data_IF_227255615645
#
_entry.id   IF_227255615645
#
_cell.length_a   1.000
_cell.length_b   1.000
_cell.length_c   1.000
_cell.angle_alpha   90.00
_cell.angle_beta   90.00
_cell.angle_gamma   90.00
#
_symmetry.space_group_name_H-M   'P 1'
#
loop_
_entity.id
_entity.type
_entity.pdbx_description
1 polymer ?
#
# COMPACT_ATOMS: atom_id res chain seq x y z
N UNK A 1 -17.88 -15.73 12.09
CA UNK A 1 -16.68 -15.52 11.35
C UNK A 1 -17.05 -14.71 10.15
N UNK A 2 -18.16 -15.49 9.36
CA UNK A 2 -18.58 -14.84 7.97
C UNK A 2 -18.89 -13.31 7.83
N UNK A 3 -19.81 -13.07 9.36
CA UNK A 3 -20.17 -11.97 9.53
C UNK A 3 -19.30 -10.46 9.42
N UNK A 4 -18.07 -11.11 10.17
CA UNK A 4 -16.99 -9.93 10.58
C UNK A 4 -16.23 -9.57 9.28
N UNK A 5 -16.33 -10.45 8.16
CA UNK A 5 -15.25 -10.45 7.11
C UNK A 5 -16.37 -9.71 6.04
N UNK A 6 -17.95 -9.78 6.05
CA UNK A 6 -18.96 -8.37 5.22
C UNK A 6 -19.04 -7.40 6.01
N UNK A 7 -18.62 -7.43 7.51
CA UNK A 7 -19.29 -6.00 8.58
C UNK A 7 -17.66 -4.90 7.58
N UNK A 8 -16.56 -5.53 7.92
CA UNK A 8 -15.09 -5.43 7.09
C UNK A 8 -15.23 -4.88 6.02
N UNK A 9 -15.96 -5.62 4.65
CA UNK A 9 -16.17 -5.46 3.75
C UNK A 9 -16.60 -3.75 3.26
N UNK A 10 -18.11 -3.73 3.85
CA UNK A 10 -19.06 -2.93 3.71
C UNK A 10 -18.21 -1.77 4.32
N UNK A 11 -17.66 -1.80 5.23
CA UNK A 11 -17.35 -0.22 6.23
C UNK A 11 -16.14 -0.14 5.25
N UNK A 12 -15.66 -0.56 4.57
CA UNK A 12 -14.24 0.17 3.92
C UNK A 12 -14.74 0.48 2.77
N UNK A 13 -16.27 0.09 1.84
CA UNK A 13 -16.98 0.22 1.21
C UNK A 13 -17.35 1.77 1.79
N UNK A 14 -17.52 2.17 2.39
CA UNK A 14 -18.62 3.18 3.12
C UNK A 14 -17.56 4.18 2.65
N UNK A 15 -16.41 3.75 3.54
CA UNK A 15 -15.08 5.07 3.51
C UNK A 15 -14.63 5.20 2.59
N UNK A 16 -14.08 4.07 1.56
CA UNK A 16 -14.40 5.00 0.41
C UNK A 16 -15.09 5.91 -0.32
N UNK A 17 -16.36 5.44 -0.24
CA UNK A 17 -17.19 6.41 -1.07
C UNK A 17 -17.35 7.34 -0.65
N UNK A 18 -17.69 7.51 1.30
CA UNK A 18 -17.22 9.02 1.56
C UNK A 18 -16.21 10.02 1.59
N UNK A 19 -14.83 8.99 1.39
CA UNK A 19 -13.72 9.91 1.20
C UNK A 19 -13.08 10.17 -0.18
N UNK A 20 -13.53 9.70 -1.59
CA UNK A 20 -13.02 9.75 -2.64
C UNK A 20 -14.19 9.46 -3.46
N UNK A 21 -13.77 9.20 -4.59
CA UNK A 21 -15.02 9.57 -5.95
C UNK A 21 -14.61 8.27 -6.56
N UNK A 22 -14.17 7.27 -6.55
CA UNK A 22 -13.97 5.85 -6.79
C UNK A 22 -14.78 6.05 -8.37
N UNK A 23 -14.10 5.15 -9.17
CA UNK A 23 -14.52 5.11 -10.54
C UNK A 23 -13.58 3.07 -11.07
N UNK A 24 -14.59 2.71 -11.20
CA UNK A 24 -13.65 1.13 -11.72
C UNK A 24 -13.86 1.24 -13.24
N UNK A 25 -12.70 0.61 -13.65
CA UNK A 25 -12.19 0.30 -15.33
C UNK A 25 -12.33 -0.84 -15.01
N UNK A 26 -12.71 -1.80 -16.61
CA UNK A 26 -12.48 -3.51 -16.43
C UNK A 26 -14.10 -4.23 -16.17
N UNK A 27 -13.85 -4.99 -16.18
CA UNK A 27 -15.37 -5.72 -15.61
C UNK A 27 -15.98 -5.55 -14.32
N UNK A 28 -17.19 -5.12 -14.60
CA UNK A 28 -17.89 -4.79 -13.45
C UNK A 28 -18.13 -6.06 -12.48
N UNK A 29 -18.43 -7.53 -12.88
CA UNK A 29 -18.61 -8.04 -12.15
C UNK A 29 -17.75 -9.44 -13.10
N UNK A 30 -17.03 -10.14 -12.17
CA UNK A 30 -16.21 -10.99 -12.61
C UNK A 30 -15.95 -12.04 -11.40
N UNK A 31 -15.85 -13.27 -11.86
CA UNK A 31 -15.50 -14.65 -10.71
C UNK A 31 -13.93 -14.38 -10.72
N UNK A 32 -13.82 -14.38 -9.75
CA UNK A 32 -12.51 -15.21 -9.04
C UNK A 32 -11.91 -16.49 -9.25
N UNK A 33 -11.08 -16.78 -9.61
CA UNK A 33 -10.87 -18.27 -10.06
C UNK A 33 -10.54 -18.85 -9.25
N UNK A 34 -9.97 -19.87 -8.71
CA UNK A 34 -9.57 -20.53 -7.56
C UNK A 34 -7.86 -20.05 -7.50
N UNK A 35 -7.28 -20.25 -6.79
CA UNK A 35 -5.06 -19.93 -6.73
C UNK A 35 -5.27 -18.75 -7.70
N UNK A 36 -5.73 -17.59 -7.84
CA UNK A 36 -5.54 -16.39 -8.25
C UNK A 36 -5.19 -15.28 -7.37
N UNK A 37 -3.88 -14.96 -7.90
CA UNK A 37 -2.25 -14.20 -7.32
C UNK A 37 -3.19 -12.60 -8.01
N UNK A 38 -3.42 -11.89 -7.35
CA UNK A 38 -3.84 -10.50 -7.79
C UNK A 38 -3.33 -9.43 -6.81
N UNK A 39 -2.26 -9.04 -8.15
CA UNK A 39 -1.39 -8.25 -8.19
C UNK A 39 -1.33 -6.92 -8.14
N UNK A 40 -1.58 -6.16 -7.27
CA UNK A 40 -1.64 -4.37 -6.82
C UNK A 40 -0.85 -3.31 -7.03
N UNK A 41 -0.90 -2.25 -7.62
CA UNK A 41 0.00 -0.62 -7.30
C UNK A 41 -0.37 -0.21 -5.98
N UNK A 42 0.93 0.11 -5.42
CA UNK A 42 0.79 0.81 -3.79
C UNK A 42 1.14 2.08 -4.22
N UNK A 43 0.15 2.49 -4.00
CA UNK A 43 0.17 3.97 -4.16
C UNK A 43 0.14 4.87 -2.88
N UNK A 44 -1.24 4.62 -1.85
CA UNK A 44 -1.36 5.04 -0.89
C UNK A 44 -1.53 3.70 0.41
N UNK A 45 -1.35 4.72 1.72
CA UNK A 45 -1.99 3.25 2.58
C UNK A 45 -3.30 3.23 2.81
N UNK A 46 -4.40 3.73 2.07
CA UNK A 46 -5.61 3.92 1.76
C UNK A 46 -5.94 2.65 0.75
N UNK A 47 -5.17 2.42 -0.10
CA UNK A 47 -5.13 1.93 -1.33
C UNK A 47 -6.46 0.16 -0.97
N UNK A 48 -6.23 -0.86 -0.04
CA UNK A 48 -6.84 -1.64 1.01
C UNK A 48 -8.03 -1.30 1.00
N UNK A 49 -8.50 -0.17 1.32
CA UNK A 49 -9.98 0.32 1.94
C UNK A 49 -10.29 0.43 0.41
N UNK A 50 -10.20 1.02 -0.49
CA UNK A 50 -10.61 1.11 -2.04
C UNK A 50 -11.05 -0.67 -3.01
N UNK A 51 -9.54 -0.70 -3.03
CA UNK A 51 -9.51 -2.25 -3.75
C UNK A 51 -10.40 -3.22 -3.09
N UNK A 52 -10.33 -3.37 -1.82
CA UNK A 52 -10.98 -4.11 -1.08
C UNK A 52 -12.56 -4.05 -1.61
N UNK A 53 -13.40 -3.20 -1.29
CA UNK A 53 -14.92 -2.80 -1.70
C UNK A 53 -15.36 -3.38 -3.43
N UNK A 54 -14.25 -2.79 -3.88
CA UNK A 54 -13.96 -3.51 -5.60
C UNK A 54 -13.69 -4.31 -6.02
N UNK A 55 -13.07 -5.66 -5.31
CA UNK A 55 -12.94 -6.74 -5.45
C UNK A 55 -14.32 -7.50 -4.68
N UNK A 56 -14.89 -7.32 -3.46
CA UNK A 56 -15.84 -7.79 -2.85
C UNK A 56 -17.31 -7.62 -3.51
N UNK A 57 -17.60 -6.51 -4.21
CA UNK A 57 -18.80 -6.08 -4.78
C UNK A 57 -18.48 -6.95 -5.95
N UNK A 58 -17.64 -6.67 -7.00
CA UNK A 58 -16.87 -7.32 -8.70
C UNK A 58 -17.17 -9.02 -8.53
N UNK A 59 -16.35 -9.33 -7.13
CA UNK A 59 -16.32 -10.84 -7.24
C UNK A 59 -17.65 -11.60 -6.79
N UNK A 60 -18.55 -10.70 -5.79
CA UNK A 60 -19.70 -10.76 -5.06
C UNK A 60 -19.31 -12.27 -3.97
N UNK A 61 -18.10 -11.84 -2.99
CA UNK A 61 -17.63 -12.21 -2.41
C UNK A 61 -18.56 -12.76 -0.99
N UNK A 62 -19.90 -11.89 -1.01
CA UNK A 62 -20.66 -11.94 0.27
C UNK A 62 -21.99 -13.45 -0.04
N UNK A 63 -21.46 -13.72 -1.23
CA UNK A 63 -22.34 -15.09 -1.79
C UNK A 63 -21.83 -15.98 -1.97
N UNK A 64 -20.03 -16.06 -2.50
CA UNK A 64 -19.24 -16.74 -2.49
C UNK A 64 -18.06 -16.75 -1.37
N UNK A 65 -18.62 -17.66 -0.67
CA UNK A 65 -17.91 -17.64 0.95
C UNK A 65 -16.51 -18.28 0.49
N UNK A 66 -16.72 -19.46 -0.63
CA UNK A 66 -15.31 -20.42 -0.97
C UNK A 66 -14.32 -19.02 -1.44
N UNK A 67 -15.00 -18.37 -2.03
CA UNK A 67 -13.70 -17.62 -3.05
C UNK A 67 -13.53 -16.20 -2.19
N UNK A 68 -13.57 -16.36 -1.12
CA UNK A 68 -13.01 -14.96 -0.17
C UNK A 68 -11.69 -15.25 -0.25
N UNK A 69 -10.97 -13.91 -0.98
CA UNK A 69 -9.69 -13.54 -1.01
C UNK A 69 -8.98 -13.62 0.13
N UNK A 70 -7.49 -14.18 0.34
CA UNK A 70 -6.76 -13.44 1.11
C UNK A 70 -6.29 -12.32 0.83
N UNK A 71 -5.13 -11.64 1.85
CA UNK A 71 -4.67 -10.66 1.65
C UNK A 71 -3.31 -10.67 2.57
N UNK A 72 -2.15 -10.55 2.09
CA UNK A 72 -0.71 -10.61 2.28
C UNK A 72 -0.46 -9.17 2.91
N UNK A 73 -0.66 -8.82 4.00
CA UNK A 73 -0.25 -7.60 4.88
C UNK A 73 1.06 -7.86 5.53
N UNK A 74 1.49 -6.43 5.56
CA UNK A 74 2.91 -6.27 6.46
C UNK A 74 2.44 -6.75 8.16
N UNK A 75 3.68 -7.53 8.43
CA UNK A 75 3.60 -7.86 9.82
C UNK A 75 3.83 -6.70 11.02
N UNK A 76 4.11 -5.48 10.50
CA UNK A 76 3.87 -4.85 11.76
C UNK A 76 2.52 -4.13 11.68
N UNK A 77 1.76 -4.30 11.02
CA UNK A 77 -0.21 -3.96 11.12
C UNK A 77 -0.15 -5.20 12.32
N UNK A 78 0.00 -5.95 12.62
CA UNK A 78 -0.15 -7.18 13.50
C UNK A 78 0.36 -6.80 15.22
N UNK A 79 1.24 -6.00 15.21
CA UNK A 79 1.68 -5.39 16.71
C UNK A 79 0.69 -4.19 16.91
N UNK A 80 0.68 -4.02 18.32
CA UNK A 80 -0.43 -3.89 19.14
C UNK A 80 0.28 -2.12 18.64
N UNK A 81 -0.46 -1.48 18.58
CA UNK A 81 -0.53 0.26 18.54
C UNK A 81 -0.20 0.43 17.46
N UNK A 82 -0.44 0.12 16.02
CA UNK A 82 0.33 0.60 14.53
C UNK A 82 -0.35 1.43 14.14
N UNK A 83 -1.55 1.53 14.39
CA UNK A 83 -2.44 3.02 14.07
C UNK A 83 -1.87 4.22 14.37
N UNK A 84 -1.26 4.25 15.58
CA UNK A 84 -0.81 5.70 16.57
C UNK A 84 0.85 6.14 15.55
N UNK A 85 1.49 4.78 14.59
CA UNK A 85 2.51 5.20 13.74
C UNK A 85 2.13 6.21 12.65
N UNK A 86 0.90 5.87 12.05
CA UNK A 86 0.27 5.95 10.67
C UNK A 86 0.19 7.69 10.75
N UNK A 87 0.02 8.61 11.54
CA UNK A 87 -0.36 10.00 10.84
C UNK A 87 0.51 11.00 12.22
N UNK A 88 1.62 12.03 11.27
CA UNK A 88 2.35 12.75 12.56
C UNK A 88 1.30 13.74 12.52
N UNK A 89 -0.04 14.07 12.14
CA UNK A 89 -1.66 15.29 12.39
C UNK A 89 -2.16 14.44 12.95
N UNK A 90 -2.04 12.83 13.93
CA UNK A 90 -2.73 12.82 15.22
C UNK A 90 -2.66 13.60 16.45
N UNK A 91 -3.62 13.99 17.01
CA UNK A 91 -3.51 14.71 18.44
C UNK A 91 -2.68 14.15 19.28
N UNK A 92 -2.07 14.33 20.47
CA UNK A 92 -1.32 13.62 21.23
C UNK A 92 -2.60 12.39 21.97
N UNK A 93 -3.50 12.74 22.64
CA UNK A 93 -4.46 11.97 22.69
C UNK A 93 -5.22 10.86 22.46
N UNK A 94 -5.12 11.45 21.17
CA UNK A 94 -5.92 9.90 20.10
C UNK A 94 -4.95 9.03 19.91
N UNK A 95 -3.40 9.78 19.86
CA UNK A 95 -2.18 8.43 19.23
C UNK A 95 -2.01 7.50 20.31
N UNK A 96 -2.21 8.24 21.42
CA UNK A 96 -2.33 7.47 23.23
C UNK A 96 -3.39 6.37 23.29
N UNK A 97 -4.92 6.89 22.63
CA UNK A 97 -5.85 5.81 22.52
C UNK A 97 -5.49 4.55 21.85
N UNK A 98 -5.32 5.19 20.23
CA UNK A 98 -4.56 4.27 19.39
C UNK A 98 -3.35 3.24 19.89
N UNK A 99 -2.78 3.58 20.41
CA UNK A 99 -1.28 2.97 20.77
C UNK A 99 -1.51 1.93 21.80
N UNK A 100 -2.84 2.16 22.46
CA UNK A 100 -3.53 1.05 23.15
C UNK A 100 -4.30 -0.28 22.33
N UNK A 101 -4.88 0.01 21.21
CA UNK A 101 -5.63 -0.83 20.05
C UNK A 101 -4.97 -1.67 19.30
N UNK A 102 -5.16 -2.96 19.94
CA UNK A 102 -4.23 -3.93 19.38
C UNK A 102 -5.29 -4.79 17.67
N UNK A 103 -5.27 -4.40 16.42
CA UNK A 103 -6.40 -5.07 15.65
C UNK A 103 -5.81 -6.67 15.28
N UNK A 104 -4.30 -6.86 15.46
CA UNK A 104 -3.55 -7.91 14.58
C UNK A 104 -4.56 -9.58 15.14
N UNK A 105 -5.01 -9.60 16.57
CA UNK A 105 -5.74 -10.86 16.37
C UNK A 105 -7.11 -11.15 15.56
N UNK A 106 -7.81 -9.87 15.35
CA UNK A 106 -8.89 -9.79 14.34
C UNK A 106 -8.31 -9.90 13.19
N UNK A 107 -7.10 -9.82 12.38
CA UNK A 107 -7.00 -9.65 11.11
C UNK A 107 -6.92 -11.02 10.36
N UNK A 108 -6.62 -11.92 10.94
CA UNK A 108 -6.56 -13.30 10.47
C UNK A 108 -8.20 -13.78 9.98
N UNK A 109 -9.26 -13.30 11.37
CA UNK A 109 -10.74 -13.56 11.08
C UNK A 109 -11.01 -13.00 9.62
N UNK A 110 -10.03 -12.06 9.27
CA UNK A 110 -10.89 -11.22 7.60
C UNK A 110 -10.13 -12.11 6.84
N UNK A 111 -9.35 -12.80 6.80
CA UNK A 111 -8.28 -13.49 5.66
C UNK A 111 -7.12 -12.53 5.69
N UNK A 112 -6.77 -11.57 6.85
CA UNK A 112 -5.64 -11.04 6.26
C UNK A 112 -4.32 -11.30 6.85
N UNK A 113 -3.35 -12.02 6.45
CA UNK A 113 -2.08 -12.85 7.15
C UNK A 113 -0.81 -12.03 6.71
N UNK A 114 -0.18 -12.13 7.91
CA UNK A 114 1.25 -11.22 7.93
C UNK A 114 2.06 -11.60 6.67
N UNK A 115 2.95 -10.90 6.32
CA UNK A 115 4.02 -11.27 5.40
C UNK A 115 4.67 -10.80 6.11
N UNK A 116 6.30 -11.11 6.59
CA UNK A 116 7.49 -9.82 7.63
C UNK A 116 8.48 -10.30 6.95
N UNK A 117 9.60 -9.35 7.30
CA UNK A 117 10.66 -8.85 6.55
C UNK A 117 11.88 -9.95 7.48
N UNK A 118 12.82 -10.77 7.14
CA UNK A 118 13.68 -11.40 7.49
C UNK A 118 14.98 -9.96 8.19
N UNK A 119 15.04 -9.31 7.25
CA UNK A 119 16.07 -8.20 7.60
C UNK A 119 15.82 -7.16 8.22
N UNK A 120 14.18 -6.88 8.77
CA UNK A 120 13.90 -5.33 9.20
C UNK A 120 13.10 -5.84 10.22
N UNK A 121 12.94 -4.99 11.76
CA UNK A 121 12.20 -5.32 13.18
C UNK A 121 11.60 -3.61 13.22
N UNK A 122 10.81 -3.61 13.93
CA UNK A 122 10.48 -2.60 14.94
C UNK A 122 10.80 -1.96 15.59
N UNK A 123 11.63 -0.41 15.47
CA UNK A 123 11.93 0.12 17.29
C UNK A 123 11.45 -0.71 18.23
N UNK A 124 10.12 -0.46 18.21
CA UNK A 124 9.11 -0.94 19.30
C UNK A 124 9.66 -2.87 19.67
N UNK A 125 9.24 -3.57 18.79
CA UNK A 125 9.92 -5.03 19.14
C UNK A 125 11.04 -5.34 19.57
N UNK A 126 12.51 -4.09 18.84
CA UNK A 126 13.34 -4.59 19.87
C UNK A 126 13.60 -3.98 20.83
N UNK A 127 12.86 -2.73 21.49
CA UNK A 127 12.74 -2.59 22.57
C UNK A 127 11.82 -3.66 24.14
N UNK A 128 10.97 -4.04 23.47
CA UNK A 128 10.45 -4.65 24.05
C UNK A 128 11.24 -6.11 24.67
N UNK A 129 11.99 -6.61 23.77
CA UNK A 129 13.22 -7.61 24.01
C UNK A 129 13.72 -7.03 25.83
N UNK A 130 13.80 -6.99 25.61
CA UNK A 130 14.63 -6.12 27.14
C UNK A 130 14.03 -4.37 27.66
N UNK A 131 12.89 -4.48 28.09
CA UNK A 131 12.14 -3.56 28.88
C UNK A 131 12.93 -2.14 29.66
N UNK A 132 13.26 -3.21 30.36
CA UNK A 132 14.52 -2.63 31.51
C UNK A 132 15.68 -1.92 30.95
N UNK A 133 16.29 -2.40 29.95
CA UNK A 133 17.55 -2.00 29.44
C UNK A 133 17.95 -0.97 29.33
N UNK A 134 19.08 0.50 29.67
CA UNK A 134 19.34 1.26 28.96
C UNK A 134 18.84 1.37 27.52
N UNK A 135 18.39 2.58 26.96
CA UNK A 135 18.41 2.55 25.86
C UNK A 135 19.46 2.46 24.88
N UNK A 136 20.68 3.19 25.17
CA UNK A 136 22.22 3.03 24.26
C UNK A 136 22.96 1.95 24.27
N UNK A 137 22.15 0.93 25.11
CA UNK A 137 22.29 -1.01 25.19
C UNK A 137 21.20 -1.67 23.90
N UNK A 138 20.67 -1.04 23.26
CA UNK A 138 19.34 -1.41 22.27
C UNK A 138 19.22 -1.05 21.34
N UNK A 139 19.73 0.27 21.10
CA UNK A 139 19.35 1.12 20.12
C UNK A 139 20.53 1.75 19.31
N UNK A 140 21.15 2.21 18.40
CA UNK A 140 22.23 3.22 17.66
C UNK A 140 22.08 4.69 18.32
N UNK A 141 23.42 5.05 19.07
CA UNK A 141 22.92 6.71 18.92
C UNK A 141 21.85 7.41 18.48
N UNK A 142 22.11 6.97 17.37
CA UNK A 142 21.31 8.18 16.44
C UNK A 142 19.54 8.10 16.65
N UNK A 143 19.42 7.17 16.77
CA UNK A 143 17.91 6.54 17.18
C UNK A 143 17.57 7.31 18.75
N UNK A 144 18.71 6.48 19.67
CA UNK A 144 18.49 7.08 21.48
C UNK A 144 18.55 8.52 21.08
N UNK A 145 18.93 9.73 20.44
CA UNK A 145 19.10 11.01 19.48
C UNK A 145 17.54 11.47 19.29
N UNK A 146 17.00 10.92 18.34
CA UNK A 146 15.54 11.09 17.94
C UNK A 146 14.98 10.69 19.07
N UNK A 147 14.41 10.11 20.32
CA UNK A 147 14.34 9.58 21.21
C UNK A 147 13.87 10.63 22.13
N UNK A 148 15.34 11.41 22.59
CA UNK A 148 15.62 12.11 23.11
C UNK A 148 15.10 13.54 22.51
N UNK A 149 15.20 13.69 21.13
CA UNK A 149 14.51 14.75 20.76
C UNK A 149 12.76 14.98 20.80
N UNK A 150 12.76 13.87 20.85
CA UNK A 150 11.08 13.90 20.83
C UNK A 150 10.40 13.74 21.99
N UNK A 151 11.24 13.42 23.17
CA UNK A 151 10.64 13.92 24.55
C UNK A 151 10.90 15.12 24.61
N UNK A 152 11.91 15.58 24.55
CA UNK A 152 11.60 17.32 24.72
C UNK A 152 11.05 18.29 23.98
N UNK A 153 10.73 17.87 22.53
CA UNK A 153 9.54 18.29 21.77
C UNK A 153 7.96 17.96 22.56
N UNK A 154 7.57 17.18 23.17
CA UNK A 154 7.15 16.74 23.74
C UNK A 154 6.76 17.10 25.18
N UNK A 155 7.78 17.72 25.64
CA UNK A 155 7.73 18.78 27.17
C UNK A 155 8.01 17.28 28.48
N UNK A 156 8.91 16.23 27.52
CA UNK A 156 8.88 14.80 28.64
C UNK A 156 10.02 14.61 29.42
N UNK A 157 10.05 14.05 30.36
CA UNK A 157 12.05 14.01 31.00
C UNK A 157 12.85 13.50 29.82
N UNK A 158 13.88 12.92 29.77
CA UNK A 158 14.74 12.65 28.54
C UNK A 158 14.65 11.09 29.43
N UNK A 159 14.48 10.17 28.14
CA UNK A 159 13.96 8.48 28.24
C UNK A 159 15.60 7.80 28.19
N UNK A 160 15.60 7.24 29.68
CA UNK A 160 16.71 6.69 29.83
C UNK A 160 17.09 4.92 29.72
N UNK A 161 15.70 4.19 29.48
CA UNK A 161 15.11 2.91 29.43
C UNK A 161 14.47 2.83 28.64
N UNK A 162 14.23 1.55 27.93
CA UNK A 162 13.46 0.72 26.79
C UNK A 162 11.90 1.26 27.62
N UNK A 163 11.69 0.74 28.25
CA UNK A 163 10.46 1.18 29.06
C UNK A 163 9.63 2.86 29.13
N UNK A 164 10.88 3.51 28.87
CA UNK A 164 10.25 4.83 29.08
C UNK A 164 9.76 5.11 27.59
N UNK A 165 10.05 4.40 26.56
CA UNK A 165 9.69 4.99 25.63
C UNK A 165 8.16 4.22 24.90
N UNK A 166 8.12 2.93 25.74
CA UNK A 166 7.18 2.12 25.02
C UNK A 166 5.93 2.60 25.00
N UNK A 167 5.33 4.21 24.88
CA UNK A 167 4.05 4.91 24.84
C UNK A 167 3.90 5.50 23.68
N UNK A 168 2.42 5.91 23.33
CA UNK A 168 2.57 7.02 22.02
C UNK A 168 2.83 7.49 21.76
N UNK A 169 3.03 8.40 22.75
CA UNK A 169 4.29 10.10 22.39
C UNK A 169 5.38 9.97 21.30
N UNK A 170 5.75 8.68 21.56
CA UNK A 170 7.02 7.86 20.47
C UNK A 170 6.31 7.42 19.41
N UNK A 171 5.06 7.10 19.03
CA UNK A 171 4.62 5.81 18.34
C UNK A 171 5.08 5.74 17.02
N UNK A 172 5.49 7.54 16.06
CA UNK A 172 5.94 7.68 15.13
C UNK A 172 7.69 6.82 15.10
N UNK A 173 8.52 6.81 15.91
CA UNK A 173 9.87 6.34 16.53
C UNK A 173 9.50 4.73 16.44
N UNK A 174 8.71 4.32 17.30
CA UNK A 174 8.55 2.91 17.79
C UNK A 174 7.80 2.15 16.70
N UNK A 175 6.81 2.37 15.76
CA UNK A 175 6.88 1.91 14.37
C UNK A 175 7.76 2.08 12.50
N UNK A 176 8.91 2.56 13.42
CA UNK A 176 9.63 2.90 12.38
C UNK A 176 10.74 1.48 12.19
N UNK A 177 10.44 1.04 10.78
CA UNK A 177 11.52 -0.37 10.69
C UNK A 177 13.10 0.30 11.03
N UNK A 178 13.70 -0.98 11.32
CA UNK A 178 15.22 -0.84 11.84
C UNK A 178 16.06 -2.34 11.00
N UNK A 179 16.97 -1.85 10.52
CA UNK A 179 17.65 -3.21 10.29
C UNK A 179 18.40 -3.73 11.82
N UNK A 180 19.64 -4.71 11.37
CA UNK A 180 20.56 -5.06 12.38
C UNK A 180 21.51 -4.20 12.58
N UNK A 181 22.41 -3.72 11.81
CA UNK A 181 23.23 -3.08 11.97
C UNK A 181 22.70 -1.31 12.86
N UNK A 182 21.04 -1.26 13.05
CA UNK A 182 20.65 -0.12 14.21
C UNK A 182 20.54 -0.30 15.54
N UNK A 183 20.59 -1.89 15.96
CA UNK A 183 20.34 -2.61 16.97
C UNK A 183 21.53 -2.60 18.08
N UNK A 184 21.59 -2.65 18.76
CA UNK A 184 23.03 -2.63 19.85
C UNK A 184 22.62 -3.61 20.30
N UNK A 185 20.82 -4.59 20.82
CA UNK A 185 21.09 -5.37 21.67
C UNK A 185 22.05 -6.31 21.51
N UNK A 186 21.81 -7.55 23.18
CA UNK A 186 23.10 -8.13 22.95
C UNK A 186 22.00 -9.38 22.62
N UNK A 187 21.18 -9.31 22.19
CA UNK A 187 19.60 -10.49 21.84
C UNK A 187 19.05 -10.14 20.51
N UNK A 188 20.64 -9.09 19.63
CA UNK A 188 19.74 -8.87 17.92
C UNK A 188 19.79 -10.47 17.46
N UNK A 189 20.97 -11.05 17.97
CA UNK A 189 21.02 -12.52 16.80
C UNK A 189 19.85 -13.09 16.97
N UNK A 190 19.32 -13.27 18.14
CA UNK A 190 18.12 -14.04 18.95
C UNK A 190 17.29 -13.88 17.98
N UNK A 191 16.69 -12.36 18.17
CA UNK A 191 15.80 -11.29 17.80
C UNK A 191 15.70 -11.72 16.39
N UNK A 192 16.82 -11.27 15.22
CA UNK A 192 16.73 -11.84 14.02
C UNK A 192 16.40 -13.25 13.69
N UNK A 193 16.84 -13.99 14.02
CA UNK A 193 16.99 -15.50 14.36
C UNK A 193 15.22 -15.93 14.10
N UNK A 194 14.34 -15.33 15.51
CA UNK A 194 13.25 -15.40 15.38
C UNK A 194 12.60 -14.82 14.23
N UNK A 195 12.75 -13.71 13.90
CA UNK A 195 11.95 -12.71 12.62
C UNK A 195 12.16 -13.73 11.68
N UNK A 196 13.38 -14.38 11.08
CA UNK A 196 13.88 -15.38 9.76
C UNK A 196 12.63 -16.66 9.91
N UNK A 197 12.88 -16.76 10.96
CA UNK A 197 12.01 -18.13 11.23
C UNK A 197 10.16 -18.23 10.96
N UNK A 198 9.82 -16.67 11.94
CA UNK A 198 8.69 -16.46 11.13
C UNK A 198 8.41 -15.84 10.32
N UNK A 199 8.54 -15.53 9.25
CA UNK A 199 9.20 -14.45 8.12
C UNK A 199 9.05 -15.57 7.07
N UNK A 200 9.59 -16.94 7.08
CA UNK A 200 9.66 -18.53 6.97
C UNK A 200 8.35 -19.20 6.56
N UNK A 201 7.76 -19.17 7.98
CA UNK A 201 6.92 -19.65 8.13
C UNK A 201 5.33 -19.34 7.58
N UNK A 202 5.08 -17.95 7.81
CA UNK A 202 4.20 -16.88 7.10
C UNK A 202 4.45 -16.96 5.26
N UNK A 203 5.84 -16.90 5.00
CA UNK A 203 5.93 -17.00 3.56
C UNK A 203 5.41 -18.63 3.41
N UNK A 204 5.95 -19.76 4.12
CA UNK A 204 4.62 -21.04 4.07
C UNK A 204 3.69 -21.44 3.61
N UNK A 205 3.17 -20.55 4.73
CA UNK A 205 1.50 -20.16 5.05
C UNK A 205 0.80 -19.66 3.34
N UNK A 206 1.57 -18.67 3.03
CA UNK A 206 0.76 -18.02 1.90
C UNK A 206 1.04 -18.87 0.49
N UNK A 207 2.10 -19.51 0.53
CA UNK A 207 2.17 -20.46 -0.52
C UNK A 207 1.05 -21.40 -0.36
N UNK A 208 0.70 -22.41 0.45
CA UNK A 208 0.02 -23.17 0.83
C UNK A 208 -1.41 -22.76 0.97
N UNK A 209 -1.72 -21.62 1.28
CA UNK A 209 -2.73 -20.90 0.85
C UNK A 209 -3.62 -20.62 -0.80
N UNK A 210 -2.09 -20.54 -1.08
CA UNK A 210 -2.49 -20.25 -2.50
C UNK A 210 -2.80 -21.85 -3.39
N UNK A 211 -2.01 -23.07 -2.96
CA UNK A 211 -1.92 -24.08 -3.50
C UNK A 211 -3.43 -24.73 -3.24
N UNK A 212 -3.62 -24.38 -1.63
CA UNK A 212 -5.14 -24.94 -1.78
C UNK A 212 -6.19 -24.28 -2.81
N UNK A 213 -6.05 -23.52 -3.38
CA UNK A 213 -6.90 -23.11 -4.13
C UNK A 213 -7.49 -21.64 -4.17
N UNK A 214 -7.08 -20.96 -2.56
CA UNK A 214 -7.31 -19.47 -2.17
C UNK A 214 -6.44 -18.82 -3.14
N UNK A 215 -7.55 -17.92 -3.14
CA UNK A 215 -6.74 -16.50 -4.34
C UNK A 215 -6.00 -15.77 -3.02
N UNK A 216 -5.22 -14.48 -3.26
CA UNK A 216 -4.27 -14.03 -2.74
C UNK A 216 -3.96 -12.55 -2.83
N UNK A 217 -4.25 -11.52 -2.76
CA UNK A 217 -4.20 -10.44 -2.40
C UNK A 217 -2.90 -10.23 -2.40
N UNK A 218 -1.72 -9.40 -3.01
CA UNK A 218 0.00 -8.98 -2.58
C UNK A 218 0.15 -7.47 -3.72
N UNK A 219 0.54 -6.56 -2.67
CA UNK A 219 1.33 -5.10 -2.76
C UNK A 219 2.90 -5.97 -3.36
N UNK A 220 3.49 -6.31 -4.59
CA UNK A 220 4.49 -6.55 -4.76
C UNK A 220 5.65 -5.16 -4.41
N UNK A 221 5.31 -4.64 -4.49
CA UNK A 221 6.43 -3.26 -4.02
C UNK A 221 6.71 -3.36 -2.23
N UNK A 222 5.77 -4.17 -1.82
CA UNK A 222 5.65 -3.73 -0.32
C UNK A 222 5.73 -3.15 0.47
N UNK A 223 5.46 -1.34 -0.27
CA UNK A 223 5.11 -0.44 0.55
C UNK A 223 4.58 0.81 -0.23
N UNK A 224 3.86 1.69 0.12
CA UNK A 224 3.50 2.37 -1.03
C UNK A 224 4.48 3.17 -1.47
N UNK A 225 4.25 3.83 -2.95
CA UNK A 225 5.21 3.78 -4.09
C UNK A 225 5.98 5.79 -3.37
N UNK A 226 6.72 6.33 -3.05
CA UNK A 226 7.43 7.31 -2.40
C UNK A 226 7.17 9.16 -3.08
N UNK A 227 7.09 8.41 -4.36
CA UNK A 227 7.33 9.43 -5.84
C UNK A 227 6.71 9.14 -7.28
N UNK A 228 5.73 8.31 -6.90
CA UNK A 228 4.87 7.72 -8.09
C UNK A 228 5.24 7.12 -9.21
N UNK A 229 6.63 6.24 -8.89
CA UNK A 229 7.33 5.60 -9.50
C UNK A 229 6.42 4.16 -8.94
N UNK A 230 6.43 3.09 -10.17
CA UNK A 230 6.14 1.88 -10.07
C UNK A 230 7.95 1.29 -9.75
N UNK A 231 7.74 1.39 -8.35
CA UNK A 231 9.50 0.88 -7.96
C UNK A 231 9.71 -0.75 -8.12
N UNK A 232 10.77 -1.07 -7.94
CA UNK A 232 10.88 -2.41 -7.89
C UNK A 232 10.44 -3.44 -7.33
N UNK A 233 9.98 -4.63 -7.50
CA UNK A 233 9.13 -5.38 -6.87
C UNK A 233 9.99 -6.27 -5.53
N UNK A 234 9.37 -6.47 -4.57
CA UNK A 234 9.97 -7.37 -3.59
C UNK A 234 10.53 -8.97 -4.12
N UNK A 235 11.54 -9.52 -3.89
CA UNK A 235 11.74 -10.51 -4.18
C UNK A 235 11.54 -11.82 -3.60
N UNK A 236 10.60 -11.68 -2.86
CA UNK A 236 9.15 -12.52 -2.41
C UNK A 236 8.08 -12.90 -3.31
N UNK A 237 7.71 -12.02 -4.27
CA UNK A 237 7.06 -12.16 -5.18
C UNK A 237 7.40 -12.91 -6.27
N UNK A 238 8.67 -13.23 -6.53
CA UNK A 238 9.10 -13.92 -7.57
C UNK A 238 9.14 -15.50 -7.09
N UNK A 239 9.59 -15.39 -5.94
CA UNK A 239 9.50 -16.73 -4.84
C UNK A 239 8.16 -17.46 -4.46
N UNK A 240 7.28 -16.34 -4.24
CA UNK A 240 5.96 -17.02 -4.42
C UNK A 240 5.58 -17.19 -5.53
N UNK A 241 5.33 -16.62 -6.52
CA UNK A 241 4.92 -17.38 -7.90
C UNK A 241 5.12 -18.63 -8.41
N UNK A 242 6.59 -18.73 -8.28
CA UNK A 242 7.44 -19.93 -8.49
C UNK A 242 6.83 -21.40 -7.53
N UNK A 243 6.84 -20.68 -6.09
CA UNK A 243 6.56 -21.91 -5.33
C UNK A 243 4.46 -21.86 -4.87
N UNK A 244 4.35 -21.14 -5.17
CA UNK A 244 2.62 -21.00 -4.99
C UNK A 244 2.21 -21.82 -6.40
N UNK A 245 3.15 -21.55 -7.45
CA UNK A 245 2.37 -22.12 -8.62
C UNK A 245 0.47 -21.47 -8.65
N UNK A 246 0.42 -20.26 -8.68
CA UNK A 246 -1.32 -19.87 -8.99
C UNK A 246 -1.41 -20.15 -10.37
N UNK A 247 -2.97 -20.47 -10.31
CA UNK A 247 -3.70 -20.50 -11.72
C UNK A 247 -4.02 -19.57 -12.46
N UNK A 248 -3.68 -18.25 -12.19
CA UNK A 248 -4.09 -17.04 -12.78
C UNK A 248 -3.44 -15.90 -12.17
N UNK A 249 -2.73 -14.69 -12.60
CA UNK A 249 -2.83 -13.53 -12.54
C UNK A 249 -3.87 -12.45 -12.46
N UNK A 250 -4.19 -11.59 -11.26
CA UNK A 250 -4.85 -10.68 -12.16
C UNK A 250 -4.37 -9.23 -11.86
N UNK A 251 -4.19 -8.50 -12.05
CA UNK A 251 -3.20 -7.31 -12.35
C UNK A 251 -4.65 -6.09 -12.13
N UNK A 252 -4.34 -5.41 -11.03
CA UNK A 252 -5.09 -3.97 -10.59
C UNK A 252 -4.02 -2.98 -10.48
N UNK A 253 -4.61 -1.94 -10.69
CA UNK A 253 -3.76 -0.87 -10.64
C UNK A 253 -4.71 0.45 -10.08
N UNK A 254 -4.40 1.37 -9.64
CA UNK A 254 -4.76 2.30 -8.74
C UNK A 254 -4.38 3.83 -8.86
N UNK A 255 -4.87 4.34 -9.20
CA UNK A 255 -4.21 5.89 -9.59
C UNK A 255 -5.49 6.68 -8.96
N UNK A 256 -4.39 7.62 -7.71
CA UNK A 256 -4.98 9.15 -7.36
C UNK A 256 -4.81 9.92 -7.81
N UNK A 257 -6.28 10.86 -8.14
CA UNK A 257 -5.74 11.97 -9.22
C UNK A 257 -6.64 13.42 -7.78
N UNK A 258 -5.41 14.22 -7.31
CA UNK A 258 -6.30 15.36 -6.30
C UNK A 258 -6.31 16.49 -7.21
N UNK A 259 -6.23 16.57 -8.05
CA UNK A 259 -6.33 17.55 -9.56
C UNK A 259 -7.29 17.67 -9.85
N UNK A 260 -9.10 17.55 -8.34
CA UNK A 260 -10.37 17.77 -8.82
C UNK A 260 -10.78 18.53 -7.49
N UNK A 261 -11.94 19.32 -7.50
CA UNK A 261 -12.30 20.01 -6.81
C UNK A 261 -13.20 19.16 -6.16
N UNK A 262 -13.02 19.32 -4.31
CA UNK A 262 -13.88 18.23 -3.59
C UNK A 262 -13.23 17.11 -3.10
N UNK A 263 -13.58 15.53 -3.23
CA UNK A 263 -13.10 14.84 -2.64
C UNK A 263 -11.85 14.02 -3.87
N UNK A 264 -10.82 13.90 -3.51
CA UNK A 264 -9.58 13.14 -4.45
C UNK A 264 -10.64 12.41 -5.53
N UNK A 265 -10.31 12.06 -7.17
CA UNK A 265 -10.82 10.96 -7.73
C UNK A 265 -9.64 10.34 -7.63
N UNK A 266 -10.32 8.90 -7.70
CA UNK A 266 -9.96 7.67 -7.66
C UNK A 266 -10.07 6.81 -9.10
N UNK A 267 -8.99 6.13 -9.97
CA UNK A 267 -9.42 5.21 -10.52
C UNK A 267 -9.18 3.91 -10.38
N UNK A 268 -9.44 2.93 -10.73
CA UNK A 268 -9.50 1.67 -10.21
C UNK A 268 -9.27 0.63 -11.60
N UNK A 269 -8.05 0.51 -11.86
CA UNK A 269 -8.14 -0.98 -13.15
C UNK A 269 -8.31 -2.05 -12.76
N UNK A 270 -9.43 -2.57 -13.39
CA UNK A 270 -8.97 -4.05 -12.86
C UNK A 270 -8.87 -4.87 -14.01
N UNK A 271 -7.78 -6.04 -14.84
CA UNK A 271 -6.78 -6.22 -15.91
C UNK A 271 -7.50 -7.44 -16.10
N UNK A 272 -7.40 -8.10 -17.28
CA UNK A 272 -8.07 -9.56 -17.42
C UNK A 272 -6.91 -10.67 -17.14
N UNK A 273 -7.36 -11.90 -15.96
CA UNK A 273 -6.35 -12.71 -15.99
C UNK A 273 -5.57 -13.43 -16.79
N UNK A 274 -3.98 -13.38 -16.63
CA UNK A 274 -3.29 -13.53 -17.14
C UNK A 274 -2.77 -14.79 -16.42
N UNK A 275 -2.09 -16.20 -17.39
CA UNK A 275 -1.38 -17.05 -16.76
C UNK A 275 0.07 -16.07 -16.17
N UNK A 276 0.57 -17.04 -15.18
CA UNK A 276 1.49 -17.08 -14.23
C UNK A 276 2.73 -17.01 -14.85
N UNK A 277 3.82 -15.61 -15.11
CA UNK A 277 4.55 -16.23 -15.98
C UNK A 277 5.52 -17.07 -15.57
N UNK A 278 6.25 -17.85 -16.19
CA UNK A 278 7.13 -18.90 -16.37
C UNK A 278 8.86 -18.18 -16.07
N UNK A 279 8.79 -17.01 -16.89
CA UNK A 279 10.68 -16.56 -16.81
C UNK A 279 10.36 -15.29 -16.44
N UNK A 280 11.44 -14.77 -15.89
CA UNK A 280 11.26 -13.18 -15.31
C UNK A 280 10.39 -12.69 -14.98
N UNK A 281 9.92 -13.72 -13.56
CA UNK A 281 8.79 -12.91 -13.07
C UNK A 281 8.46 -11.65 -13.01
N UNK A 282 9.35 -11.24 -11.92
CA UNK A 282 9.24 -9.35 -11.68
C UNK A 282 9.20 -8.67 -12.86
N UNK A 283 9.81 -9.04 -13.92
CA UNK A 283 9.87 -8.00 -15.15
C UNK A 283 7.84 -8.18 -16.11
N UNK A 284 7.74 -9.13 -15.55
CA UNK A 284 6.63 -9.65 -16.27
C UNK A 284 5.41 -9.08 -15.11
N UNK A 285 5.26 -9.10 -14.45
CA UNK A 285 4.56 -8.36 -13.51
C UNK A 285 4.22 -7.12 -13.06
N UNK A 286 6.37 -6.73 -13.19
CA UNK A 286 6.19 -4.99 -13.46
C UNK A 286 5.24 -4.48 -14.75
N UNK A 287 5.56 -4.93 -15.77
CA UNK A 287 4.88 -4.78 -17.13
C UNK A 287 3.41 -4.77 -16.77
N UNK A 288 2.59 -6.14 -16.37
CA UNK A 288 1.74 -6.27 -16.00
C UNK A 288 0.98 -4.92 -15.52
N UNK A 289 1.56 -4.30 -14.18
CA UNK A 289 1.32 -3.61 -13.65
C UNK A 289 1.00 -1.76 -14.11
N UNK A 290 2.18 -1.99 -15.07
CA UNK A 290 2.49 -0.70 -15.48
C UNK A 290 1.50 -0.27 -16.50
N UNK A 291 0.81 -0.96 -17.38
CA UNK A 291 0.18 -1.52 -18.14
C UNK A 291 -1.03 -1.18 -17.92
N UNK A 292 -1.42 -1.64 -16.61
CA UNK A 292 -2.76 -1.44 -16.10
C UNK A 292 -2.83 -0.22 -15.18
N UNK A 293 -2.26 0.53 -15.55
CA UNK A 293 -2.30 2.08 -14.59
C UNK A 293 -2.69 3.15 -15.56
N UNK A 294 -4.38 3.02 -14.80
CA UNK A 294 -4.81 4.60 -15.48
C UNK A 294 -4.84 5.78 -15.87
N UNK A 295 -4.74 6.37 -16.90
CA UNK A 295 -4.20 7.14 -17.29
C UNK A 295 -5.58 8.79 -16.76
N UNK A 296 -5.18 9.27 -15.78
CA UNK A 296 -5.64 10.39 -15.45
C UNK A 296 -5.48 11.89 -16.11
N UNK A 297 -6.50 12.53 -15.57
CA UNK A 297 -6.24 13.99 -16.91
C UNK A 297 -5.33 14.44 -15.58
N UNK A 298 -4.88 15.00 -14.23
CA UNK A 298 -4.26 14.87 -13.13
C UNK A 298 -2.44 15.19 -13.70
N UNK A 299 -2.60 13.56 -13.93
CA UNK A 299 -0.92 12.70 -14.50
C UNK A 299 -0.35 13.59 -15.29
N UNK A 300 -1.79 13.70 -16.46
CA UNK A 300 -1.05 14.84 -17.91
C UNK A 300 -0.59 16.40 -17.22
N UNK A 301 -1.42 16.75 -16.61
CA UNK A 301 -1.21 18.02 -16.13
C UNK A 301 -0.25 18.71 -15.59
N UNK A 302 0.30 17.36 -14.59
CA UNK A 302 1.37 17.59 -13.89
C UNK A 302 2.47 17.19 -14.34
N UNK A 303 2.83 16.38 -15.30
CA UNK A 303 3.63 16.52 -16.26
C UNK A 303 3.95 17.62 -16.75
N UNK A 304 3.50 18.13 -17.31
CA UNK A 304 3.31 19.35 -18.34
C UNK A 304 3.90 20.86 -17.42
N UNK A 305 3.38 20.45 -16.06
CA UNK A 305 3.84 21.90 -15.47
C UNK A 305 5.02 21.69 -14.69
N UNK A 306 5.52 20.26 -14.13
CA UNK A 306 6.68 19.95 -13.78
C UNK A 306 7.82 20.17 -15.00
N UNK A 307 7.70 20.08 -16.21
CA UNK A 307 8.66 20.02 -17.16
C UNK A 307 8.82 21.64 -17.61
N UNK A 308 7.76 22.47 -16.73
CA UNK A 308 7.60 23.78 -17.53
C UNK A 308 7.18 24.28 -18.54
N UNK A 309 5.90 23.63 -18.98
CA UNK A 309 4.86 23.68 -19.80
C UNK A 309 3.67 24.06 -19.51
N UNK A 310 3.05 24.73 -20.44
CA UNK A 310 1.50 24.82 -20.20
C UNK A 310 0.66 24.14 -20.74
N UNK A 311 -0.02 23.21 -20.01
CA UNK A 311 -0.78 22.60 -20.48
C UNK A 311 -2.00 22.77 -21.42
N UNK A 312 -2.40 21.42 -22.34
CA UNK A 312 -3.58 22.24 -23.21
C UNK A 312 -4.10 21.00 -23.65
N UNK A 313 -5.36 21.25 -24.22
CA UNK A 313 -6.04 20.42 -24.69
C UNK A 313 -5.82 19.49 -25.34
N UNK A 314 -4.92 19.56 -26.27
CA UNK A 314 -3.98 18.84 -27.43
C UNK A 314 -3.08 17.70 -26.71
N UNK A 315 -2.62 18.35 -25.66
CA UNK A 315 -1.69 17.24 -24.77
C UNK A 315 -2.50 15.91 -24.24
N UNK A 316 -3.78 16.46 -23.56
CA UNK A 316 -4.58 15.40 -22.98
C UNK A 316 -5.42 14.74 -24.20
N UNK A 317 -5.24 15.31 -25.52
CA UNK A 317 -5.96 14.32 -26.30
C UNK A 317 -4.82 13.19 -27.02
N UNK A 318 -3.13 13.88 -26.79
CA UNK A 318 -2.26 13.03 -27.47
C UNK A 318 -2.06 11.83 -26.72
N UNK A 319 -2.43 12.07 -25.24
CA UNK A 319 -1.98 11.27 -24.27
C UNK A 319 -3.07 10.29 -24.07
N UNK A 320 -4.01 10.57 -24.51
CA UNK A 320 -5.26 9.36 -24.38
C UNK A 320 -4.88 8.52 -25.90
N UNK A 321 -5.11 9.07 -27.06
CA UNK A 321 -3.92 8.37 -28.54
C UNK A 321 -3.26 7.52 -28.14
N UNK A 322 -2.20 7.96 -27.51
CA UNK A 322 -1.25 7.05 -26.93
C UNK A 322 -1.56 5.98 -25.87
N UNK A 323 -2.42 6.52 -24.71
CA UNK A 323 -2.89 5.45 -24.27
C UNK A 323 -4.18 4.15 -24.76
N UNK A 324 -4.38 4.46 -26.19
CA UNK A 324 -5.74 3.58 -26.80
C UNK A 324 -4.17 2.78 -27.60
N UNK A 325 -3.47 3.22 -28.32
CA UNK A 325 -2.69 2.40 -29.11
C UNK A 325 -1.48 2.01 -27.89
N UNK A 326 -1.52 1.81 -26.90
CA UNK A 326 -0.75 1.01 -25.78
C UNK A 326 -1.50 -0.05 -25.21
N UNK A 327 -2.94 0.19 -25.43
CA UNK A 327 -3.94 -0.65 -24.71
C UNK A 327 -4.15 -0.40 -22.71
N UNK A 328 -3.83 1.17 -22.90
CA UNK A 328 -3.79 1.74 -21.25
C UNK A 328 -5.20 2.32 -21.11
N UNK A 329 -5.72 1.28 -19.98
CA UNK A 329 -7.01 1.82 -19.16
C UNK A 329 -6.72 3.54 -19.33
N UNK A 330 -8.11 4.19 -19.63
CA UNK A 330 -8.15 5.60 -19.63
C UNK A 330 -9.41 6.28 -18.76
N UNK A 331 -9.04 6.91 -17.87
CA UNK A 331 -10.28 7.36 -17.58
C UNK A 331 -11.26 8.13 -17.95
N UNK A 332 -12.55 7.52 -18.17
CA UNK A 332 -13.62 8.19 -18.69
C UNK A 332 -14.22 9.50 -18.83
N UNK A 333 -13.70 10.29 -17.90
CA UNK A 333 -13.34 11.79 -18.02
C UNK A 333 -12.73 12.07 -19.07
N UNK A 334 -11.78 11.42 -20.46
CA UNK A 334 -11.33 11.88 -21.10
C UNK A 334 -11.58 11.29 -22.33
N UNK A 335 -12.78 10.89 -22.34
CA UNK A 335 -12.94 9.89 -23.30
C UNK A 335 -13.55 10.81 -24.62
N UNK A 336 -14.07 11.85 -23.92
CA UNK A 336 -14.35 12.32 -25.05
C UNK A 336 -13.97 14.52 -25.29
N UNK A 337 -13.80 15.00 -25.99
CA UNK A 337 -13.03 16.64 -25.81
C UNK A 337 -13.46 17.28 -24.89
N UNK A 338 -14.96 17.41 -24.87
CA UNK A 338 -15.47 18.51 -23.20
C UNK A 338 -14.97 18.13 -22.13
N UNK A 339 -15.05 16.48 -21.87
CA UNK A 339 -14.42 15.82 -20.22
C UNK A 339 -12.81 16.09 -20.18
N UNK A 340 -12.33 16.33 -21.60
CA UNK A 340 -11.32 16.53 -21.83
C UNK A 340 -10.45 17.84 -21.28
N UNK A 341 -11.40 18.80 -21.92
CA UNK A 341 -11.78 20.39 -21.53
C UNK A 341 -11.82 20.29 -20.26
N UNK A 342 -13.15 20.19 -19.47
CA UNK A 342 -13.35 20.26 -17.98
C UNK A 342 -12.51 19.57 -17.04
N UNK A 343 -11.57 18.89 -17.55
CA UNK A 343 -10.56 18.36 -16.78
C UNK A 343 -9.24 18.75 -16.51
N UNK A 344 -9.05 19.74 -18.14
CA UNK A 344 -7.97 20.59 -18.18
C UNK A 344 -8.27 21.89 -16.73
N UNK A 345 -9.18 22.38 -17.21
CA UNK A 345 -9.95 24.08 -16.44
C UNK A 345 -9.97 23.56 -15.04
N UNK A 346 -10.56 22.47 -14.56
CA UNK A 346 -10.25 21.70 -13.27
C UNK A 346 -9.09 21.39 -12.66
N UNK A 347 -8.36 20.85 -13.37
CA UNK A 347 -6.62 20.51 -12.68
C UNK A 347 -5.70 21.24 -12.96
N UNK A 348 -5.79 22.81 -13.69
CA UNK A 348 -5.16 23.94 -13.63
C UNK A 348 -5.65 24.86 -12.39
N UNK A 349 -6.80 24.72 -12.10
CA UNK A 349 -7.29 25.28 -10.88
C UNK A 349 -7.47 25.07 -9.86
N UNK A 350 -7.06 23.56 -9.63
CA UNK A 350 -6.17 23.03 -8.51
C UNK A 350 -4.67 22.90 -8.37
N UNK A 351 -4.39 23.08 -9.20
CA UNK A 351 -2.68 22.60 -9.20
C UNK A 351 -1.65 23.54 -8.49
N UNK A 352 -2.48 24.87 -8.41
CA UNK A 352 -1.13 25.70 -7.42
C UNK A 352 -1.62 25.28 -5.47
N UNK A 353 -2.70 25.00 -5.43
CA UNK A 353 -2.85 24.67 -4.30
C UNK A 353 -2.78 22.84 -3.56
N UNK A 354 -2.44 22.22 -4.78
CA UNK A 354 -2.18 20.73 -4.48
C UNK A 354 -0.44 20.69 -5.29
N UNK A 355 0.38 21.99 -5.39
CA UNK A 355 2.26 21.77 -6.00
C UNK A 355 2.60 20.86 -5.10
N UNK A 356 2.47 20.12 -4.00
CA UNK A 356 3.55 19.57 -3.34
C UNK A 356 2.99 17.78 -4.20
N UNK A 357 2.23 17.87 -5.32
CA UNK A 357 1.43 16.91 -5.62
C UNK A 357 1.65 16.41 -6.78
N UNK A 358 2.11 17.20 -7.28
CA UNK A 358 2.76 17.60 -9.17
C UNK A 358 3.88 16.30 -9.59
N UNK A 359 4.93 16.73 -8.71
CA UNK A 359 6.01 15.86 -8.89
C UNK A 359 5.98 14.19 -8.80
N UNK A 360 4.78 13.82 -7.64
CA UNK A 360 4.00 12.22 -7.90
C UNK A 360 3.54 12.05 -8.87
N UNK A 361 2.54 13.20 -9.31
CA UNK A 361 1.68 12.63 -10.83
C UNK A 361 2.10 12.35 -11.66
N UNK A 362 3.21 13.26 -12.00
CA UNK A 362 4.28 13.47 -13.18
C UNK A 362 4.90 12.49 -13.21
N UNK A 363 5.75 11.58 -11.89
CA UNK A 363 6.32 10.67 -12.20
C UNK A 363 5.61 9.23 -12.37
N UNK A 364 4.60 9.10 -11.57
CA UNK A 364 3.33 8.23 -12.13
C UNK A 364 3.25 7.90 -13.39
N UNK A 365 2.81 9.21 -14.22
CA UNK A 365 2.67 9.22 -15.64
C UNK A 365 3.97 8.53 -16.12
N UNK A 366 4.92 9.30 -16.40
CA UNK A 366 6.17 8.55 -17.07
C UNK A 366 6.22 7.04 -17.08
N UNK A 367 6.38 6.55 -15.15
CA UNK A 367 6.75 5.42 -14.88
C UNK A 367 5.60 4.37 -16.02
N UNK A 368 4.19 4.89 -16.33
CA UNK A 368 3.49 4.22 -16.84
C UNK A 368 3.76 3.53 -18.55
N UNK A 369 4.74 4.86 -19.10
CA UNK A 369 5.02 5.43 -20.60
C UNK A 369 6.41 4.49 -20.96
N UNK A 370 6.89 4.42 -19.71
CA UNK A 370 8.10 3.21 -19.61
C UNK A 370 8.06 1.97 -20.03
N UNK A 371 6.80 1.43 -19.85
CA UNK A 371 6.66 -0.02 -19.99
C UNK A 371 5.98 -0.20 -21.38
#
# INVERSE_FOLDING_TARGET
>A
MRFLYDVVGCGMWAYSHAAFRVETLGPRRFRLEPSTMIVVTHRRETDVPVIGPILYVGARLWRNVGDRMAFAARDDMFVRGFFAGFTEELSPSVRRLLYRVGVGPGLPLVHVHPIGSARLALVKQVLEEEPAAPLGDSLSDELVGELKARAAAAGLPAPSRASDVLRGEYADVLFRPVSRGEVATRRADELWARRAGNAAREFRFLVELVRAGRSLLVFPEGRPSPDGEIGPLRRGVDALVRRARPRSVLPLSIAYDPLVRGRTRVVVSVGAFQPPPAENIEGAILALLRSSLPLTGGQVVAAQLVSGQTPSAADLAGAVEQARETGRPIDPALADAGGRARRLDEALAIAEERRDELPYLAREYESARAG
#
